data_IF_476837471963
#
_entry.id   IF_476837471963
#
_cell.length_a   1.000
_cell.length_b   1.000
_cell.length_c   1.000
_cell.angle_alpha   90.00
_cell.angle_beta   90.00
_cell.angle_gamma   90.00
#
_symmetry.space_group_name_H-M   'P 1'
#
loop_
_entity.id
_entity.type
_entity.pdbx_description
1 polymer ?
#
# COMPACT_ATOMS: atom_id res chain seq x y z
N UNK A 1 -24.98 7.72 0.21
CA UNK A 1 -24.07 8.71 0.32
C UNK A 1 -22.90 7.44 0.85
N UNK A 2 -21.59 8.72 0.65
CA UNK A 2 -20.22 7.91 1.10
C UNK A 2 -20.03 7.71 2.57
N UNK A 3 -19.42 6.32 2.64
CA UNK A 3 -19.31 6.11 4.50
C UNK A 3 -17.92 6.79 4.69
N UNK A 4 -18.22 7.80 5.93
CA UNK A 4 -16.83 8.48 6.62
C UNK A 4 -15.83 7.90 6.72
N UNK A 5 -14.14 8.00 6.85
CA UNK A 5 -13.15 7.65 6.62
C UNK A 5 -12.82 6.88 7.82
N UNK A 6 -13.64 7.74 8.67
CA UNK A 6 -13.24 7.06 10.27
C UNK A 6 -14.16 5.69 10.88
N UNK A 7 -15.02 5.58 9.66
CA UNK A 7 -15.63 4.26 9.84
C UNK A 7 -15.10 2.91 9.49
N UNK A 8 -14.14 3.30 8.06
CA UNK A 8 -13.32 2.80 7.31
C UNK A 8 -12.30 2.18 7.90
N UNK A 9 -11.48 2.67 8.63
CA UNK A 9 -10.00 3.06 8.93
C UNK A 9 -10.30 2.98 10.48
N UNK A 10 -9.78 2.01 11.20
CA UNK A 10 -9.67 1.77 13.08
C UNK A 10 -8.98 3.00 12.92
N UNK A 11 -8.82 3.97 14.16
CA UNK A 11 -8.33 4.84 14.29
C UNK A 11 -7.76 4.71 16.16
N UNK A 12 -8.40 3.09 16.68
CA UNK A 12 -7.92 2.77 17.67
C UNK A 12 -6.85 1.84 18.05
N UNK A 13 -7.03 0.71 17.21
CA UNK A 13 -6.78 -0.54 16.94
C UNK A 13 -5.91 -1.12 15.40
N UNK A 14 -4.55 -1.42 15.53
CA UNK A 14 -3.70 -1.66 14.15
C UNK A 14 -4.27 -2.72 13.74
N UNK A 15 -4.68 -2.73 11.97
CA UNK A 15 -4.73 -3.51 10.76
C UNK A 15 -4.01 -3.26 10.11
N UNK A 16 -4.58 -4.38 8.92
CA UNK A 16 -4.20 -4.41 7.68
C UNK A 16 -5.26 -3.86 6.86
N UNK A 17 -4.87 -3.07 5.47
CA UNK A 17 -6.09 -2.51 4.75
C UNK A 17 -5.65 -2.95 3.68
N UNK A 18 -6.25 -3.32 2.22
CA UNK A 18 -6.01 -3.15 1.17
C UNK A 18 -6.51 -1.26 0.79
N UNK A 19 -5.74 -1.17 0.01
CA UNK A 19 -5.89 0.45 -0.37
C UNK A 19 -5.98 0.53 -2.00
N UNK A 20 -6.54 1.35 -2.91
CA UNK A 20 -6.68 1.31 -4.32
C UNK A 20 -6.58 2.76 -4.51
N UNK A 21 -6.25 3.75 -5.60
CA UNK A 21 -6.37 4.80 -5.94
C UNK A 21 -6.46 4.80 -7.60
N UNK A 22 -7.33 5.33 -8.11
CA UNK A 22 -7.09 5.22 -9.47
C UNK A 22 -7.50 6.42 -10.13
N UNK A 23 -6.87 6.75 -11.48
CA UNK A 23 -6.72 7.97 -11.98
C UNK A 23 -8.07 8.28 -12.74
N UNK A 24 -8.75 9.83 -12.91
CA UNK A 24 -10.01 10.10 -13.12
C UNK A 24 -10.15 9.30 -14.86
N UNK A 25 -11.29 9.47 -15.45
CA UNK A 25 -12.23 9.02 -16.70
C UNK A 25 -10.46 7.52 -17.28
N UNK A 26 -9.80 6.78 -16.24
CA UNK A 26 -9.27 6.01 -16.50
C UNK A 26 -8.27 6.02 -17.50
N UNK A 27 -7.96 7.27 -17.45
CA UNK A 27 -6.21 8.30 -17.89
C UNK A 27 -5.35 7.72 -17.40
N UNK A 28 -4.34 7.66 -18.11
CA UNK A 28 -2.85 6.54 -18.27
C UNK A 28 -2.06 7.65 -16.98
N UNK A 29 -2.03 6.56 -15.56
CA UNK A 29 -1.35 6.72 -14.82
C UNK A 29 0.15 6.49 -15.47
N UNK A 30 0.27 5.66 -15.59
CA UNK A 30 1.95 5.04 -16.48
C UNK A 30 1.75 3.72 -17.62
N UNK A 31 2.97 3.51 -18.45
CA UNK A 31 2.74 2.97 -19.50
C UNK A 31 2.65 3.43 -20.62
N UNK A 32 2.46 2.49 -21.61
CA UNK A 32 2.07 3.29 -23.23
C UNK A 32 1.06 3.92 -23.49
N UNK A 33 0.50 4.86 -23.66
CA UNK A 33 -0.75 5.18 -24.29
C UNK A 33 -0.17 5.25 -25.85
N UNK A 34 -0.64 4.42 -26.57
CA UNK A 34 -0.54 3.94 -27.78
C UNK A 34 -1.04 5.10 -28.73
N UNK A 35 -2.44 5.91 -28.64
CA UNK A 35 -3.30 6.77 -29.17
C UNK A 35 -2.54 8.11 -28.91
N UNK A 36 -2.40 8.44 -28.09
CA UNK A 36 -1.56 9.91 -27.72
C UNK A 36 0.18 9.65 -28.02
N UNK A 37 1.04 8.32 -28.61
CA UNK A 37 2.03 8.02 -28.44
C UNK A 37 3.20 8.68 -27.64
N UNK A 38 2.34 8.24 -26.27
CA UNK A 38 3.26 8.69 -25.21
C UNK A 38 3.48 7.42 -24.32
N UNK A 39 4.63 7.66 -24.07
CA UNK A 39 5.17 6.71 -22.81
C UNK A 39 5.55 7.47 -21.43
N UNK A 40 4.76 6.98 -20.67
CA UNK A 40 4.58 7.12 -19.19
C UNK A 40 4.93 6.36 -18.12
N UNK A 41 5.85 5.25 -18.41
CA UNK A 41 6.92 3.96 -17.81
C UNK A 41 7.37 4.64 -16.71
N UNK A 42 7.91 5.75 -16.89
CA UNK A 42 9.02 6.47 -15.65
C UNK A 42 7.63 7.00 -14.35
N UNK A 43 6.42 7.31 -14.74
CA UNK A 43 5.89 7.39 -13.95
C UNK A 43 5.35 6.37 -12.46
N UNK A 44 5.69 5.05 -12.53
CA UNK A 44 6.00 3.82 -11.93
C UNK A 44 7.19 4.42 -11.02
N UNK A 45 8.25 4.75 -11.45
CA UNK A 45 9.65 4.87 -10.34
C UNK A 45 9.13 6.03 -9.62
N UNK A 46 8.11 7.00 -9.77
CA UNK A 46 8.00 7.85 -8.97
C UNK A 46 7.04 7.34 -7.56
N UNK A 47 6.21 6.57 -8.51
CA UNK A 47 5.28 5.81 -7.42
C UNK A 47 5.91 4.60 -6.34
N UNK A 48 6.56 4.33 -6.75
CA UNK A 48 7.32 3.23 -6.49
C UNK A 48 8.22 3.94 -4.92
N UNK A 49 9.64 5.01 -5.77
CA UNK A 49 10.11 5.65 -4.70
C UNK A 49 9.58 6.23 -3.66
N UNK A 50 8.38 7.14 -4.14
CA UNK A 50 7.42 8.07 -2.79
C UNK A 50 6.55 6.87 -1.99
N UNK A 51 6.07 5.76 -2.60
CA UNK A 51 5.27 4.26 -1.77
C UNK A 51 6.66 3.99 -0.32
N UNK A 52 8.07 4.13 -1.39
CA UNK A 52 9.28 3.41 -0.05
C UNK A 52 9.44 4.76 0.83
N UNK A 53 9.52 5.64 0.26
CA UNK A 53 10.04 6.95 0.90
C UNK A 53 9.22 7.06 2.21
N UNK A 54 7.76 7.39 1.92
CA UNK A 54 7.23 7.70 2.60
C UNK A 54 6.59 6.57 3.97
N UNK A 55 6.91 5.24 3.62
CA UNK A 55 6.93 4.34 4.42
C UNK A 55 7.78 4.07 5.75
N UNK A 56 9.03 4.68 5.17
CA UNK A 56 9.68 4.64 6.44
C UNK A 56 9.18 6.10 7.78
N UNK A 57 8.89 6.91 7.51
CA UNK A 57 8.43 8.06 8.08
C UNK A 57 7.04 8.08 8.82
N UNK A 58 5.76 7.51 7.70
CA UNK A 58 4.56 7.07 8.26
C UNK A 58 4.19 5.98 9.84
N UNK A 59 2.83 6.05 10.30
CA UNK A 59 3.14 4.96 11.19
C UNK A 59 1.97 3.84 10.53
N UNK A 60 3.01 3.26 9.04
CA UNK A 60 2.63 2.21 8.26
C UNK A 60 3.94 1.27 8.10
N UNK A 61 3.62 -0.11 7.89
CA UNK A 61 4.10 -1.14 6.73
C UNK A 61 3.71 -1.64 5.45
N UNK A 62 4.69 -1.54 4.51
CA UNK A 62 3.71 -1.71 3.30
C UNK A 62 4.05 -3.27 2.95
N UNK A 63 3.11 -4.43 3.11
CA UNK A 63 3.48 -5.50 2.87
C UNK A 63 2.91 -5.83 1.38
N UNK A 64 2.14 -5.21 0.64
CA UNK A 64 2.34 -5.51 -0.75
C UNK A 64 2.26 -3.75 -1.73
N UNK A 65 2.33 -4.06 -3.02
CA UNK A 65 2.43 -3.34 -3.93
C UNK A 65 1.84 -3.54 -5.63
N UNK A 66 0.87 -2.84 -6.37
CA UNK A 66 1.08 -3.21 -7.51
C UNK A 66 0.80 -1.95 -8.23
N UNK A 67 1.84 -1.23 -9.47
CA UNK A 67 1.60 -0.08 -9.81
C UNK A 67 0.98 -0.15 -11.12
N UNK A 68 -0.08 -0.20 -11.90
CA UNK A 68 -1.20 -0.43 -13.10
C UNK A 68 -1.01 0.80 -13.66
N UNK A 69 -1.63 0.48 -14.94
CA UNK A 69 -1.50 2.08 -16.49
C UNK A 69 -2.22 2.87 -15.81
N UNK A 70 -3.40 2.42 -14.69
CA UNK A 70 -4.22 3.58 -14.34
C UNK A 70 -4.70 3.43 -13.19
N UNK A 71 -4.14 2.80 -12.07
CA UNK A 71 -4.26 2.83 -11.03
C UNK A 71 -3.08 2.07 -10.11
N UNK A 72 -3.36 2.19 -8.58
CA UNK A 72 -2.03 1.12 -8.39
C UNK A 72 -3.10 0.56 -6.78
N UNK A 73 -2.49 -0.48 -6.38
CA UNK A 73 -2.60 -0.94 -4.78
C UNK A 73 -1.66 -0.92 -4.45
N UNK A 74 -1.84 -0.70 -2.87
CA UNK A 74 -0.96 -1.17 -1.84
C UNK A 74 -1.83 -1.86 -0.52
N UNK A 75 -1.30 -3.48 -0.04
CA UNK A 75 -1.71 -3.71 1.57
C UNK A 75 -0.63 -3.24 2.61
N UNK A 76 -1.43 -2.79 3.21
CA UNK A 76 -0.39 -1.90 4.44
C UNK A 76 -1.15 -2.38 5.81
N UNK A 77 0.04 -3.13 6.86
CA UNK A 77 -0.40 -2.35 8.19
C UNK A 77 -0.59 -1.06 8.80
N UNK A 78 -1.54 -0.70 9.08
CA UNK A 78 -1.39 0.22 9.70
C UNK A 78 -1.37 0.74 11.48
N UNK A 79 -0.67 1.10 12.52
CA UNK A 79 -0.71 1.44 13.73
C UNK A 79 -1.08 2.58 14.18
N UNK A 80 -2.43 3.18 14.46
CA UNK A 80 -2.89 4.33 14.83
C UNK A 80 -2.18 5.12 15.62
N UNK A 81 -1.65 4.22 17.14
CA UNK A 81 -0.84 4.52 18.16
C UNK A 81 0.48 4.56 17.81
N UNK A 82 1.20 4.22 16.94
CA UNK A 82 2.32 3.95 16.85
C UNK A 82 2.92 5.57 16.90
N UNK A 83 2.41 6.65 16.46
CA UNK A 83 3.03 8.22 16.36
C UNK A 83 3.03 8.90 17.49
N UNK A 84 2.27 8.30 18.65
CA UNK A 84 2.01 8.47 20.19
C UNK A 84 2.66 8.17 21.15
N UNK A 85 4.22 6.65 20.90
CA UNK A 85 4.61 6.34 21.45
C UNK A 85 6.33 6.92 20.86
N UNK A 86 6.42 7.58 19.37
CA UNK A 86 7.71 8.48 19.52
C UNK A 86 8.05 9.44 19.89
N UNK A 87 9.49 10.13 19.97
CA UNK A 87 10.12 11.44 20.87
C UNK A 87 9.51 12.17 20.13
N UNK A 88 9.40 13.15 20.63
CA UNK A 88 9.32 15.00 19.76
C UNK A 88 10.30 15.13 18.85
N UNK A 89 11.42 14.66 19.14
CA UNK A 89 12.88 14.52 18.04
C UNK A 89 12.21 13.83 17.05
N UNK A 90 12.01 12.52 17.37
CA UNK A 90 11.57 11.59 16.30
C UNK A 90 10.60 12.21 15.04
N UNK A 91 9.42 12.36 15.92
CA UNK A 91 8.76 13.11 15.27
C UNK A 91 9.33 14.42 13.86
N UNK A 92 9.82 14.94 15.12
CA UNK A 92 10.76 16.24 14.02
C UNK A 92 11.34 15.90 12.92
N UNK A 93 12.04 14.82 12.93
CA UNK A 93 13.10 14.21 12.37
C UNK A 93 12.27 13.42 11.31
N UNK A 94 11.19 12.76 11.38
CA UNK A 94 10.53 11.82 10.56
C UNK A 94 9.65 12.79 9.19
N UNK A 95 9.09 14.00 10.30
CA UNK A 95 8.43 15.30 9.62
C UNK A 95 9.02 15.82 8.33
N UNK A 96 10.75 16.58 9.02
CA UNK A 96 11.57 17.10 7.98
C UNK A 96 12.21 15.49 6.58
N UNK A 97 12.22 14.57 7.02
CA UNK A 97 12.34 13.56 6.26
C UNK A 97 11.25 13.56 4.65
N UNK A 98 10.10 13.86 5.48
CA UNK A 98 8.69 14.17 4.50
C UNK A 98 9.03 15.15 3.72
N UNK A 99 8.76 16.12 4.77
CA UNK A 99 8.79 17.60 4.22
C UNK A 99 10.21 18.41 4.35
N UNK A 100 11.46 18.07 3.40
CA UNK A 100 12.45 18.63 3.59
C UNK A 100 12.71 19.93 3.30
N UNK A 101 13.34 21.53 3.87
CA UNK A 101 13.34 22.47 3.25
C UNK A 101 14.12 22.39 2.23
N UNK A 102 13.42 23.45 1.01
CA UNK A 102 14.13 24.05 -0.31
C UNK A 102 15.61 23.64 -0.23
N UNK A 103 15.84 23.08 -1.40
CA UNK A 103 17.57 22.77 -1.36
C UNK A 103 18.49 24.20 -1.62
N UNK A 104 19.22 24.00 -0.47
CA UNK A 104 20.40 25.33 -0.66
C UNK A 104 21.53 25.11 -1.59
N UNK A 105 22.22 26.43 -1.87
CA UNK A 105 23.60 26.16 -3.43
C UNK A 105 24.91 24.94 -2.51
N UNK A 106 24.79 25.01 -1.31
CA UNK A 106 25.32 24.01 -0.41
C UNK A 106 25.10 22.59 0.12
N UNK A 107 25.69 21.60 0.63
CA UNK A 107 25.43 20.58 1.45
C UNK A 107 25.67 20.71 2.80
N UNK A 108 26.23 21.78 3.52
CA UNK A 108 27.07 21.85 4.82
C UNK A 108 25.97 23.16 5.16
N UNK A 109 25.50 24.25 4.20
CA UNK A 109 24.19 25.18 4.04
C UNK A 109 22.56 24.10 4.74
N UNK A 110 22.28 23.24 4.01
CA UNK A 110 21.55 22.12 3.54
C UNK A 110 20.80 21.25 4.99
N UNK A 111 22.25 20.98 5.88
CA UNK A 111 21.92 20.16 6.92
C UNK A 111 22.03 21.48 8.23
N UNK A 112 22.72 22.70 8.05
CA UNK A 112 22.38 23.42 9.11
C UNK A 112 20.89 24.35 8.81
N UNK A 113 20.55 24.24 7.70
CA UNK A 113 18.83 24.73 7.67
C UNK A 113 18.07 23.34 8.23
N UNK A 114 17.98 22.49 7.81
CA UNK A 114 17.30 20.76 8.72
C UNK A 114 17.80 21.03 10.14
N UNK A 115 18.90 21.43 10.93
CA UNK A 115 18.85 21.53 12.36
C UNK A 115 18.29 22.50 12.76
N UNK A 116 18.55 23.46 12.46
CA UNK A 116 17.45 25.06 12.88
C UNK A 116 15.96 24.55 12.70
N UNK A 117 16.04 24.14 11.74
CA UNK A 117 14.01 24.13 11.40
C UNK A 117 13.70 22.72 12.70
N UNK A 118 14.35 21.98 12.69
CA UNK A 118 14.27 20.74 13.83
C UNK A 118 13.97 21.55 15.06
N UNK A 119 14.96 22.04 15.18
CA UNK A 119 14.98 22.54 16.57
C UNK A 119 13.69 24.09 16.77
N UNK A 120 13.51 24.48 15.53
CA UNK A 120 12.00 25.86 15.55
C UNK A 120 10.93 24.46 15.40
N UNK A 121 10.82 23.41 14.70
CA UNK A 121 9.72 22.55 15.27
C UNK A 121 9.58 22.21 16.68
N UNK A 122 10.62 21.85 17.65
CA UNK A 122 10.54 21.22 18.96
C UNK A 122 10.08 22.24 19.85
N UNK A 123 10.29 23.52 19.56
CA UNK A 123 10.26 24.84 20.62
C UNK A 123 8.54 25.47 20.01
N UNK A 124 7.91 24.47 18.79
CA UNK A 124 6.50 24.34 18.32
C UNK A 124 5.14 23.93 18.62
N UNK A 125 4.85 23.52 20.17
CA UNK A 125 4.03 22.56 20.21
C UNK A 125 2.89 21.92 19.21
N UNK A 126 1.85 22.82 19.07
CA UNK A 126 0.93 22.74 17.86
C UNK A 126 1.32 22.52 16.57
N UNK A 127 2.41 22.94 16.35
CA UNK A 127 3.20 22.26 14.87
C UNK A 127 4.04 21.35 15.31
N UNK A 128 4.29 20.74 16.01
CA UNK A 128 4.77 19.30 16.33
C UNK A 128 3.60 17.90 16.70
N UNK A 129 2.50 18.53 17.49
CA UNK A 129 1.25 17.83 17.53
C UNK A 129 1.04 17.45 16.14
N UNK A 130 0.85 18.17 15.15
CA UNK A 130 0.07 18.76 13.50
C UNK A 130 1.10 17.44 13.26
N UNK A 131 2.23 17.60 13.46
CA UNK A 131 2.80 16.87 12.70
C UNK A 131 3.44 15.26 12.80
N UNK A 132 2.94 14.62 14.32
CA UNK A 132 2.71 13.85 14.84
C UNK A 132 1.64 13.28 14.59
N UNK A 133 0.10 13.64 14.20
CA UNK A 133 -1.12 13.57 13.68
C UNK A 133 -1.04 13.31 12.43
N UNK A 134 -0.58 14.29 11.28
CA UNK A 134 -0.14 14.03 10.31
C UNK A 134 0.59 12.53 9.75
N UNK A 135 1.99 12.24 10.45
CA UNK A 135 2.35 10.92 10.26
C UNK A 135 1.85 9.80 11.03
N UNK A 136 0.68 9.94 12.13
CA UNK A 136 0.10 8.76 12.45
C UNK A 136 -1.18 8.79 12.11
N UNK A 137 -1.63 9.53 10.52
CA UNK A 137 -2.06 9.09 10.08
C UNK A 137 -2.32 8.64 8.08
N UNK A 138 -3.38 7.48 8.14
CA UNK A 138 -3.45 6.52 6.73
C UNK A 138 -4.05 7.41 6.03
N UNK A 139 -4.47 8.50 6.01
CA UNK A 139 -5.16 9.12 4.88
C UNK A 139 -4.40 10.36 4.90
N UNK A 140 -3.44 10.54 5.60
CA UNK A 140 -2.42 11.80 5.37
C UNK A 140 -1.55 10.85 4.19
N UNK A 141 -1.25 9.77 4.95
CA UNK A 141 -0.15 8.88 3.98
C UNK A 141 -0.33 9.05 2.49
N UNK A 142 -1.78 8.60 2.29
CA UNK A 142 -2.37 8.27 1.04
C UNK A 142 -1.86 9.82 0.21
N UNK A 143 -2.39 10.67 0.99
CA UNK A 143 -2.72 12.11 0.37
C UNK A 143 -1.22 12.65 -0.11
N UNK A 144 -0.18 12.23 0.53
CA UNK A 144 1.06 12.99 0.31
C UNK A 144 1.50 11.87 -0.28
N UNK A 145 0.90 10.58 -0.87
CA UNK A 145 1.53 9.60 -1.88
C UNK A 145 0.94 10.52 -3.43
N UNK A 146 -0.59 10.52 -3.18
CA UNK A 146 -1.32 10.81 -4.44
C UNK A 146 -0.75 12.29 -4.99
N UNK A 147 -0.70 13.57 -4.21
CA UNK A 147 -0.45 14.57 -4.10
C UNK A 147 0.50 15.20 -5.29
N UNK A 148 2.05 14.76 -4.99
CA UNK A 148 2.58 15.19 -5.29
C UNK A 148 2.70 14.58 -6.89
N UNK A 149 2.42 13.33 -7.62
CA UNK A 149 2.52 12.48 -8.27
C UNK A 149 1.61 13.20 -9.18
N UNK A 150 0.11 13.62 -8.68
CA UNK A 150 -0.87 13.96 -9.48
C UNK A 150 -0.39 15.48 -10.46
N UNK A 151 -0.01 16.34 -9.13
CA UNK A 151 0.75 18.08 -9.64
C UNK A 151 1.77 17.50 -11.06
N UNK A 152 2.86 16.18 -10.71
CA UNK A 152 4.25 16.46 -11.45
C UNK A 152 3.39 15.58 -12.88
N UNK A 153 2.32 14.71 -12.76
CA UNK A 153 1.69 14.06 -13.96
C UNK A 153 0.92 15.31 -14.76
N UNK A 154 0.47 16.11 -14.17
CA UNK A 154 -0.45 17.23 -14.65
C UNK A 154 0.42 18.18 -15.54
N UNK A 155 1.43 18.23 -14.41
CA UNK A 155 2.41 19.29 -15.64
C UNK A 155 2.88 18.73 -16.87
N UNK A 156 3.44 17.40 -16.71
CA UNK A 156 4.35 16.77 -17.57
C UNK A 156 2.63 16.98 -18.96
N UNK A 157 1.68 16.60 -18.53
CA UNK A 157 0.37 16.39 -19.52
C UNK A 157 0.21 17.70 -20.03
N UNK A 158 0.23 18.84 -19.42
CA UNK A 158 0.03 20.28 -20.02
C UNK A 158 -1.70 20.29 -19.41
N UNK A 159 -1.76 19.51 -18.29
CA UNK A 159 -3.40 19.67 -17.74
C UNK A 159 -3.40 20.34 -16.40
N UNK A 160 -4.63 20.24 -16.17
CA UNK A 160 -5.20 20.96 -14.56
C UNK A 160 -6.20 20.17 -14.16
N UNK A 161 -6.81 20.09 -12.83
CA UNK A 161 -7.64 19.52 -12.14
C UNK A 161 -7.19 18.16 -11.47
N UNK A 162 -8.41 17.70 -11.33
CA UNK A 162 -7.70 16.13 -10.30
C UNK A 162 -7.26 15.17 -11.33
N UNK A 163 -6.14 14.16 -11.01
CA UNK A 163 -5.56 13.58 -11.54
C UNK A 163 -5.75 12.15 -11.06
N UNK A 164 -6.39 11.79 -9.80
CA UNK A 164 -6.99 10.81 -9.24
C UNK A 164 -8.37 11.01 -8.74
N UNK A 165 -8.86 9.73 -8.85
CA UNK A 165 -10.31 9.53 -8.93
C UNK A 165 -10.53 9.94 -7.25
N UNK A 166 -11.60 10.80 -6.84
CA UNK A 166 -11.76 11.13 -5.46
C UNK A 166 -10.98 10.60 -4.09
N UNK A 167 -11.52 10.04 -3.34
CA UNK A 167 -10.98 9.21 -2.01
C UNK A 167 -10.61 7.89 -2.43
N UNK A 168 -9.45 7.83 -1.82
CA UNK A 168 -9.40 6.19 -2.03
C UNK A 168 -10.01 5.47 -1.68
N UNK A 169 -10.09 3.63 -1.85
CA UNK A 169 -10.65 2.94 -1.74
C UNK A 169 -9.85 2.58 -0.03
N UNK A 170 -10.45 1.16 0.82
CA UNK A 170 -10.24 0.76 1.63
C UNK A 170 -11.00 -0.14 2.13
N UNK A 171 -10.63 -1.64 2.05
CA UNK A 171 -10.64 -3.00 2.40
C UNK A 171 -10.35 -3.24 3.53
N UNK A 172 -10.59 -3.18 5.15
CA UNK A 172 -10.06 -3.40 5.94
C UNK A 172 -10.02 -5.82 5.66
N UNK A 173 -8.58 -6.11 6.47
CA UNK A 173 -8.24 -7.45 6.38
C UNK A 173 -8.07 -7.93 7.60
N UNK A 174 -9.18 -8.51 7.96
CA UNK A 174 -8.91 -9.05 9.23
C UNK A 174 -8.41 -10.30 10.37
N UNK A 175 -7.77 -10.93 9.35
CA UNK A 175 -7.32 -11.87 9.72
C UNK A 175 -5.93 -12.50 8.35
N UNK A 176 -5.39 -13.16 8.63
CA UNK A 176 -4.05 -13.45 8.31
C UNK A 176 -4.16 -13.81 6.61
N UNK A 177 -5.35 -14.80 6.37
CA UNK A 177 -5.96 -15.33 4.89
C UNK A 177 -6.33 -14.32 4.46
N UNK A 178 -6.88 -13.63 5.11
CA UNK A 178 -7.10 -12.04 3.97
C UNK A 178 -6.38 -11.33 3.51
N UNK A 179 -5.10 -10.87 4.79
CA UNK A 179 -4.10 -10.33 4.04
C UNK A 179 -2.94 -10.91 3.11
N UNK A 180 -2.87 -12.61 3.39
CA UNK A 180 -2.25 -13.17 2.04
C UNK A 180 -2.83 -13.08 1.13
N UNK A 181 -4.17 -13.13 0.80
CA UNK A 181 -5.09 -12.95 -0.46
C UNK A 181 -4.92 -12.12 -0.97
N UNK A 182 -5.37 -10.57 -0.29
CA UNK A 182 -5.08 -9.69 -0.78
C UNK A 182 -3.36 -9.13 -1.55
N UNK A 183 -2.43 -9.48 -0.33
CA UNK A 183 -1.48 -9.59 -0.95
C UNK A 183 -0.82 -10.32 -2.57
N UNK A 184 -1.26 -11.41 -2.72
CA UNK A 184 -1.22 -12.32 -3.45
C UNK A 184 -2.43 -11.53 -5.08
N UNK A 185 -3.55 -10.98 -4.60
CA UNK A 185 -4.03 -10.50 -5.39
C UNK A 185 -3.57 -9.13 -5.90
N UNK A 186 -3.04 -8.39 -4.94
CA UNK A 186 -2.07 -7.40 -5.94
C UNK A 186 -0.84 -7.48 -6.50
N UNK A 187 -0.28 -8.43 -5.97
CA UNK A 187 1.45 -8.66 -6.76
C UNK A 187 0.75 -10.08 -8.28
N UNK A 188 -0.40 -10.22 -8.47
CA UNK A 188 -1.09 -11.37 -9.29
C UNK A 188 -1.61 -10.12 -10.46
N UNK A 189 -1.98 -8.80 -10.03
CA UNK A 189 -2.58 -7.93 -10.83
C UNK A 189 -1.71 -8.14 -12.07
N UNK A 190 -0.60 -8.24 -12.49
CA UNK A 190 -0.57 -7.48 -13.63
C UNK A 190 -0.80 -9.02 -14.62
N UNK A 191 -0.40 -10.06 -13.78
CA UNK A 191 -0.49 -11.47 -14.98
C UNK A 191 -2.36 -11.36 -15.39
N UNK A 192 -3.65 -10.94 -14.14
CA UNK A 192 -4.39 -11.31 -14.18
C UNK A 192 -5.10 -10.13 -15.27
N UNK A 193 -4.42 -8.96 -15.03
CA UNK A 193 -4.69 -8.51 -16.76
C UNK A 193 -3.86 -8.41 -17.94
N UNK A 194 -3.14 -9.64 -17.73
CA UNK A 194 -2.80 -10.43 -19.15
C UNK A 194 -1.22 -8.98 -19.56
N UNK A 195 -0.59 -8.40 -18.55
CA UNK A 195 0.38 -7.16 -18.83
C UNK A 195 1.51 -8.57 -19.11
N UNK A 196 1.95 -9.23 -18.31
CA UNK A 196 2.34 -10.05 -18.25
C UNK A 196 2.60 -11.86 -18.01
N UNK A 197 3.15 -12.86 -18.08
CA UNK A 197 3.02 -13.92 -18.16
C UNK A 197 3.59 -14.78 -16.44
N UNK A 198 4.67 -13.82 -16.13
CA UNK A 198 5.53 -14.26 -15.12
C UNK A 198 5.44 -13.36 -14.22
N UNK A 199 5.58 -13.57 -12.92
CA UNK A 199 5.37 -12.81 -11.47
C UNK A 199 7.00 -11.62 -12.04
N UNK A 200 8.14 -12.59 -11.74
CA UNK A 200 9.19 -11.68 -12.54
C UNK A 200 9.57 -10.89 -13.42
N UNK A 201 8.44 -10.70 -14.22
CA UNK A 201 8.53 -10.17 -15.10
C UNK A 201 7.67 -8.13 -15.09
N UNK A 202 7.64 -8.35 -13.86
CA UNK A 202 6.39 -6.74 -13.82
C UNK A 202 7.40 -6.23 -12.33
N UNK A 203 8.56 -5.45 -13.22
CA UNK A 203 9.21 -5.11 -11.82
C UNK A 203 8.63 -3.81 -10.88
N UNK A 204 7.58 -3.74 -11.13
CA UNK A 204 6.45 -1.76 -10.68
C UNK A 204 5.33 -3.21 -9.64
N UNK A 205 5.77 -4.16 -9.00
CA UNK A 205 4.84 -4.66 -8.46
C UNK A 205 5.90 -5.70 -7.18
N UNK A 206 5.34 -5.69 -5.97
CA UNK A 206 6.06 -6.04 -4.68
C UNK A 206 6.22 -8.33 -4.79
N UNK A 207 5.55 -8.42 -5.59
CA UNK A 207 5.98 -9.77 -6.17
C UNK A 207 7.16 -10.00 -7.05
N UNK A 208 7.56 -9.25 -7.76
CA UNK A 208 8.45 -9.33 -8.33
C UNK A 208 10.19 -9.13 -7.40
N UNK A 209 9.84 -8.10 -6.19
CA UNK A 209 11.06 -7.98 -5.52
C UNK A 209 10.72 -9.05 -4.39
N UNK A 210 9.95 -10.00 -4.23
CA UNK A 210 10.08 -11.14 -3.73
C UNK A 210 10.58 -12.73 -4.01
N UNK A 211 9.83 -12.55 -5.60
CA UNK A 211 10.51 -13.86 -6.67
C UNK A 211 12.10 -13.33 -6.27
N UNK A 212 12.76 -12.17 -6.18
CA UNK A 212 14.26 -12.23 -6.03
C UNK A 212 14.87 -12.32 -5.34
N UNK A 213 14.16 -12.38 -4.17
CA UNK A 213 14.61 -12.68 -2.45
C UNK A 213 14.60 -14.48 -2.56
N UNK A 214 13.54 -14.63 -2.90
CA UNK A 214 13.73 -16.21 -3.12
C UNK A 214 14.42 -16.97 -3.91
N UNK A 215 14.60 -15.94 -5.15
CA UNK A 215 15.91 -16.56 -6.20
C UNK A 215 17.60 -16.55 -5.21
N UNK A 216 17.64 -14.78 -5.22
CA UNK A 216 18.95 -14.92 -4.58
C UNK A 216 19.17 -15.05 -2.92
N UNK A 217 18.30 -15.33 -2.73
CA UNK A 217 18.96 -15.79 -0.92
C UNK A 217 17.68 -16.86 -0.60
N UNK A 218 17.76 -18.13 -1.05
CA UNK A 218 16.84 -19.64 -0.62
C UNK A 218 16.96 -19.83 0.90
N UNK A 219 17.98 -19.22 1.76
CA UNK A 219 17.62 -19.85 3.24
C UNK A 219 16.50 -18.56 4.01
N UNK A 220 16.31 -17.41 3.12
CA UNK A 220 14.77 -16.75 3.75
C UNK A 220 13.25 -17.73 3.50
N UNK A 221 13.56 -18.45 2.49
CA UNK A 221 12.39 -19.32 1.57
C UNK A 221 11.33 -19.72 3.29
N UNK A 222 11.96 -20.13 4.46
CA UNK A 222 11.76 -20.75 5.77
C UNK A 222 10.83 -19.42 6.40
N UNK A 223 11.41 -18.31 6.19
CA UNK A 223 11.25 -17.02 6.84
C UNK A 223 9.40 -16.85 7.20
N UNK A 224 8.88 -16.47 8.15
CA UNK A 224 8.06 -15.66 7.53
C UNK A 224 7.70 -14.46 6.71
N UNK A 225 6.81 -13.76 6.13
CA UNK A 225 7.00 -12.75 5.37
C UNK A 225 7.08 -11.36 5.98
N UNK A 226 8.21 -10.81 5.42
CA UNK A 226 8.22 -9.08 6.28
C UNK A 226 7.64 -8.50 5.21
N UNK A 227 7.02 -7.07 5.72
CA UNK A 227 6.99 -6.18 5.26
C UNK A 227 7.93 -5.60 4.17
N UNK A 228 8.13 -5.08 2.79
CA UNK A 228 9.17 -4.53 2.22
C UNK A 228 9.59 -3.16 3.04
N UNK A 229 8.66 -2.74 3.64
CA UNK A 229 9.45 -1.28 3.88
C UNK A 229 8.28 -0.87 5.43
N UNK A 230 8.68 -0.84 6.54
CA UNK A 230 7.85 -0.13 7.32
C UNK A 230 8.69 1.27 8.13
N UNK A 231 7.89 2.10 8.69
CA UNK A 231 7.99 3.14 9.62
C UNK A 231 7.74 2.87 11.12
N UNK A 232 7.13 1.94 11.41
CA UNK A 232 6.81 1.22 12.83
C UNK A 232 8.22 1.52 13.96
N UNK A 233 7.75 1.67 14.62
CA UNK A 233 9.15 1.39 15.61
C UNK A 233 9.02 0.13 16.48
N UNK A 234 7.85 -0.43 16.76
CA UNK A 234 7.64 -1.97 16.65
C UNK A 234 6.89 -2.43 15.49
N UNK A 235 7.59 -3.65 15.33
CA UNK A 235 7.44 -4.53 14.20
C UNK A 235 6.04 -4.79 13.89
N UNK A 236 5.33 -5.22 12.74
CA UNK A 236 3.68 -5.92 12.85
C UNK A 236 3.71 -6.87 13.48
N UNK A 237 2.98 -7.75 13.91
CA UNK A 237 2.62 -9.33 14.17
C UNK A 237 3.56 -9.61 12.69
N UNK A 238 4.28 -11.20 13.08
CA UNK A 238 4.68 -11.62 12.12
C UNK A 238 3.51 -12.64 11.30
N UNK A 239 3.70 -12.56 9.89
CA UNK A 239 2.33 -13.63 9.53
C UNK A 239 3.06 -15.42 9.49
N UNK A 240 2.36 -16.11 10.00
CA UNK A 240 2.53 -17.31 10.04
C UNK A 240 2.61 -18.07 8.53
N UNK A 241 2.23 -17.41 7.41
CA UNK A 241 3.05 -18.06 6.04
C UNK A 241 4.10 -17.41 5.87
N UNK A 242 4.66 -18.48 5.47
CA UNK A 242 6.67 -18.12 4.66
C UNK A 242 6.48 -17.38 3.61
N UNK A 243 7.78 -17.30 3.13
CA UNK A 243 7.92 -16.79 1.79
C UNK A 243 7.81 -18.17 0.65
N UNK A 244 8.38 -19.22 1.28
CA UNK A 244 7.85 -20.66 0.44
C UNK A 244 6.74 -20.92 -0.03
N UNK A 245 5.81 -20.70 0.92
CA UNK A 245 4.51 -21.02 0.74
C UNK A 245 3.70 -19.91 0.46
N UNK A 246 3.78 -18.88 0.08
CA UNK A 246 3.49 -17.27 -0.54
C UNK A 246 3.64 -17.56 -1.89
N UNK A 247 5.13 -17.89 -2.39
CA UNK A 247 5.18 -18.19 -3.58
C UNK A 247 5.04 -18.56 -4.32
N UNK A 248 4.38 -20.07 -3.65
CA UNK A 248 3.57 -21.97 -4.04
C UNK A 248 2.32 -20.92 -4.39
N UNK A 249 2.00 -20.29 -3.42
CA UNK A 249 -0.13 -19.85 -3.80
C UNK A 249 0.29 -19.14 -4.79
N UNK A 250 0.97 -17.96 -5.38
CA UNK A 250 1.48 -17.21 -6.32
C UNK A 250 1.57 -17.89 -7.90
N UNK A 251 1.80 -18.61 -7.77
CA UNK A 251 2.46 -19.69 -8.63
C UNK A 251 1.70 -20.53 -9.22
N UNK A 252 0.75 -21.14 -8.55
CA UNK A 252 -0.72 -22.41 -8.61
C UNK A 252 -1.53 -21.28 -9.21
N UNK A 253 -2.08 -20.02 -8.30
CA UNK A 253 -2.79 -18.92 -8.81
C UNK A 253 -2.57 -18.70 -10.36
N UNK A 254 -1.08 -17.89 -10.27
CA UNK A 254 -0.82 -17.50 -11.67
C UNK A 254 -1.15 -18.29 -13.28
N UNK A 255 -1.01 -19.39 -13.11
CA UNK A 255 -1.39 -20.84 -13.24
C UNK A 255 -2.48 -20.79 -14.12
N UNK A 256 -3.35 -20.52 -12.84
CA UNK A 256 -5.13 -20.91 -13.15
C UNK A 256 -5.52 -19.46 -13.69
N UNK A 257 -4.61 -18.44 -13.82
CA UNK A 257 -5.34 -17.25 -14.65
C UNK A 257 -4.74 -17.82 -16.24
N UNK A 258 -3.97 -18.05 -16.25
CA UNK A 258 -3.23 -18.27 -17.84
C UNK A 258 -4.42 -19.69 -18.03
N UNK A 259 -4.56 -20.88 -17.86
CA UNK A 259 -5.27 -21.53 -18.47
C UNK A 259 -7.26 -21.99 -17.93
N UNK A 260 -7.46 -20.95 -18.00
CA UNK A 260 -9.20 -20.87 -16.96
C UNK A 260 -9.78 -21.97 -17.12
N UNK A 261 -9.38 -23.11 -17.86
CA UNK A 261 -10.01 -24.18 -18.38
C UNK A 261 -9.83 -25.41 -17.52
N UNK A 262 -8.70 -24.97 -16.73
CA UNK A 262 -8.17 -26.44 -15.82
C UNK A 262 -7.76 -25.86 -14.55
N UNK A 263 -8.80 -24.71 -14.39
CA UNK A 263 -8.87 -24.23 -12.80
C UNK A 263 -8.90 -25.63 -11.83
N UNK A 264 -8.02 -26.38 -10.81
CA UNK A 264 -8.38 -26.98 -9.68
C UNK A 264 -9.36 -26.29 -9.30
N UNK A 265 -10.94 -26.30 -9.20
CA UNK A 265 -12.03 -26.61 -8.37
C UNK A 265 -11.50 -26.15 -7.22
N UNK A 266 -10.83 -26.98 -6.88
CA UNK A 266 -9.83 -27.50 -4.86
C UNK A 266 -9.09 -26.11 -4.69
N UNK A 267 -8.70 -25.07 -5.32
CA UNK A 267 -7.45 -24.17 -5.00
C UNK A 267 -8.65 -22.54 -4.64
N UNK A 268 -8.57 -23.32 -3.14
CA UNK A 268 -9.88 -22.00 -2.25
C UNK A 268 -8.84 -20.91 -2.30
N UNK A 269 -7.27 -20.59 -2.78
CA UNK A 269 -6.56 -19.59 -2.77
C UNK A 269 -7.05 -18.95 -3.80
N UNK A 270 -7.62 -19.43 -5.09
CA UNK A 270 -8.22 -18.63 -6.15
C UNK A 270 -9.22 -17.84 -5.90
N UNK A 271 -9.91 -18.50 -4.93
CA UNK A 271 -11.77 -18.20 -4.99
C UNK A 271 -11.71 -16.89 -3.79
N UNK A 272 -10.71 -17.24 -2.80
CA UNK A 272 -10.15 -15.76 -1.80
C UNK A 272 -9.74 -14.82 -2.64
N UNK A 273 -8.73 -15.20 -3.69
CA UNK A 273 -8.05 -13.69 -4.49
C UNK A 273 -9.28 -13.51 -5.07
N UNK A 274 -9.75 -14.25 -5.90
CA UNK A 274 -10.93 -13.19 -6.65
C UNK A 274 -11.86 -12.51 -6.51
N UNK A 275 -12.41 -13.10 -4.87
CA UNK A 275 -13.16 -12.30 -3.90
C UNK A 275 -12.82 -10.75 -3.35
N UNK A 276 -11.74 -10.60 -3.34
CA UNK A 276 -11.19 -9.30 -3.43
C UNK A 276 -11.40 -8.37 -4.27
N UNK A 277 -12.15 -8.77 -5.87
CA UNK A 277 -12.88 -8.26 -6.82
C UNK A 277 -14.05 -7.04 -6.36
N UNK A 278 -14.43 -7.64 -5.50
CA UNK A 278 -15.81 -6.68 -4.78
C UNK A 278 -15.91 -5.55 -4.07
N UNK A 279 -14.53 -5.21 -3.87
CA UNK A 279 -14.52 -3.91 -2.90
C UNK A 279 -15.47 -3.68 -1.76
N UNK A 280 -15.38 -4.99 -0.93
CA UNK A 280 -15.86 -4.86 0.31
C UNK A 280 -15.34 -4.00 1.27
N UNK A 281 -15.49 -3.56 2.12
CA UNK A 281 -15.49 -2.83 3.47
C UNK A 281 -14.74 -3.57 4.58
N UNK A 282 -14.67 -4.65 4.25
CA UNK A 282 -13.88 -5.73 5.13
C UNK A 282 -13.67 -7.21 4.32
N UNK A 283 -12.69 -7.77 5.06
CA UNK A 283 -12.35 -9.10 4.38
C UNK A 283 -11.95 -10.16 5.60
N UNK A 284 -12.35 -11.18 5.75
CA UNK A 284 -11.31 -12.06 6.81
C UNK A 284 -12.80 -13.33 6.71
N UNK A 285 -12.62 -14.06 8.20
CA UNK A 285 -13.50 -15.32 8.23
C UNK A 285 -14.81 -14.62 8.84
N UNK A 286 -15.74 -15.54 8.40
CA UNK A 286 -17.32 -15.50 8.97
C UNK A 286 -17.64 -14.78 10.39
N UNK A 287 -16.33 -15.15 11.40
CA UNK A 287 -16.41 -14.87 12.88
C UNK A 287 -15.71 -13.45 12.87
N UNK A 288 -14.62 -13.05 12.37
CA UNK A 288 -13.40 -11.91 12.21
C UNK A 288 -14.52 -11.05 11.35
N UNK A 289 -15.64 -10.92 10.40
CA UNK A 289 -16.46 -9.95 9.81
C UNK A 289 -17.25 -9.73 10.66
N UNK A 290 -18.15 -11.07 11.59
CA UNK A 290 -19.17 -10.39 12.43
C UNK A 290 -18.84 -9.35 13.42
N UNK A 291 -17.54 -9.96 14.08
CA UNK A 291 -16.71 -8.56 15.14
C UNK A 291 -17.02 -7.47 14.17
N UNK A 292 -16.44 -7.36 13.86
CA UNK A 292 -16.00 -6.30 13.18
C UNK A 292 -16.83 -5.01 12.48
N UNK A 293 -18.46 -5.93 11.95
CA UNK A 293 -19.33 -5.54 11.69
C UNK A 293 -20.60 -5.26 13.14
N UNK A 294 -20.22 -5.65 14.00
CA UNK A 294 -20.95 -6.13 15.26
C UNK A 294 -20.68 -4.31 16.31
N UNK A 295 -19.15 -4.55 16.15
CA UNK A 295 -18.73 -2.86 17.17
C UNK A 295 -18.88 -2.24 16.20
N UNK A 296 -19.27 -1.71 14.48
CA UNK A 296 -19.71 -0.96 13.98
C UNK A 296 -21.00 -0.41 13.73
N UNK A 297 -22.13 -1.57 14.64
CA UNK A 297 -23.35 -1.56 13.77
C UNK A 297 -23.88 -1.41 12.92
N UNK A 298 -23.33 -2.44 12.25
CA UNK A 298 -23.40 -2.54 10.31
C UNK A 298 -23.93 -4.15 10.70
N UNK A 299 -24.45 -4.40 9.53
CA UNK A 299 -24.60 -6.13 8.52
C UNK A 299 -23.84 -6.84 8.32
N UNK A 300 -23.55 -7.54 8.34
CA UNK A 300 -22.42 -8.57 7.94
C UNK A 300 -22.66 -8.69 6.24
N UNK A 301 -21.75 -8.75 5.73
CA UNK A 301 -21.59 -8.90 4.23
C UNK A 301 -22.35 -10.12 3.93
N UNK A 302 -22.87 -10.38 2.76
CA UNK A 302 -23.68 -11.72 2.63
C UNK A 302 -22.49 -12.48 1.51
N UNK A 303 -20.82 -12.38 1.65
CA UNK A 303 -19.74 -13.05 1.28
C UNK A 303 -18.43 -12.75 2.05
N UNK A 304 -18.83 -13.73 3.23
CA UNK A 304 -17.27 -13.69 3.87
C UNK A 304 -16.05 -14.32 2.38
N UNK A 305 -14.60 -14.17 3.31
CA UNK A 305 -13.73 -14.56 2.55
C UNK A 305 -13.70 -16.47 2.17
N UNK A 306 -14.23 -17.28 1.53
CA UNK A 306 -13.92 -19.16 1.23
C UNK A 306 -13.22 -19.64 2.64
N UNK A 307 -14.42 -20.01 3.34
CA UNK A 307 -13.58 -20.49 4.78
C UNK A 307 -12.42 -21.38 4.03
N UNK A 308 -11.30 -22.00 4.82
CA UNK A 308 -9.89 -22.76 5.03
C UNK A 308 -10.47 -23.90 5.14
#
# INVERSE_FOLDING_TARGET
>A
MATPRSQLVDHDYPMHYHLISRCVRRSWLCGVDRPARKDYEHRKVWLETRIHHLAKYFAVAVDAYAIMSNHFHLVVYFDPQACNRWSDEEVAERWLAVFPPRKSASAADEQDIVNLRREILLQMPEKLLHARQTLGSLSMFMKHLKQPVAYQANKEDGCSGHFFEGRFYSGALLDENAVVAAMAYVDLNPIRARIVKHIEAYKAASGFKRAQVAINTPERLKAAIEPLVSGLTDPRPPLATTLAAYMDILERVARDYQAPGSVDKTSRWFDRIASLRKRQRAFGSMAALSNWCNDRGWSVPGSPLPVA
#
